data_IF_682039691827
#
_entry.id   IF_682039691827
#
_cell.length_a   1.000
_cell.length_b   1.000
_cell.length_c   1.000
_cell.angle_alpha   90.00
_cell.angle_beta   90.00
_cell.angle_gamma   90.00
#
_symmetry.space_group_name_H-M   'P 1'
#
loop_
_entity.id
_entity.type
_entity.pdbx_description
1 polymer ?
#
# COMPACT_ATOMS: atom_id res chain seq x y z
N UNK A 1 19.33 20.48 20.74
CA UNK A 1 18.55 18.61 20.47
C UNK A 1 18.88 18.73 18.51
N UNK A 2 18.86 18.20 17.88
CA UNK A 2 19.47 19.02 16.64
C UNK A 2 18.42 16.79 15.78
N UNK A 3 17.01 17.42 15.63
CA UNK A 3 16.59 16.17 14.35
C UNK A 3 17.50 16.27 13.13
N UNK A 4 18.38 14.90 13.37
CA UNK A 4 18.72 14.36 12.21
C UNK A 4 18.56 13.03 11.74
N UNK A 5 17.35 13.05 10.97
CA UNK A 5 16.86 11.45 10.33
C UNK A 5 17.28 11.76 8.71
N UNK A 6 19.03 11.53 8.71
CA UNK A 6 19.73 11.04 7.84
C UNK A 6 19.95 9.80 7.19
N UNK A 7 18.89 9.06 6.99
CA UNK A 7 19.64 8.17 6.08
C UNK A 7 20.63 7.04 6.46
N UNK A 8 20.59 5.36 6.95
CA UNK A 8 21.75 5.09 6.84
C UNK A 8 22.16 3.76 5.93
N UNK A 9 22.73 3.16 5.23
CA UNK A 9 22.14 2.54 3.75
C UNK A 9 22.49 0.97 4.48
N UNK A 10 21.96 0.70 3.11
CA UNK A 10 22.27 -1.01 2.73
C UNK A 10 22.08 -0.89 1.23
N UNK A 11 23.59 -1.83 0.96
CA UNK A 11 23.40 -1.81 -0.12
C UNK A 11 22.88 -2.99 -0.97
N UNK A 12 22.49 -3.25 -2.24
CA UNK A 12 21.67 -4.00 -3.67
C UNK A 12 22.63 -3.84 -4.29
N UNK A 13 23.37 -3.88 -5.01
CA UNK A 13 24.22 -4.11 -6.54
C UNK A 13 22.71 -4.89 -7.70
N UNK A 14 22.29 -3.75 -8.19
CA UNK A 14 21.32 -4.69 -9.28
C UNK A 14 22.09 -4.59 -10.72
N UNK A 15 22.34 -5.97 -10.56
CA UNK A 15 22.39 -6.66 -12.75
C UNK A 15 20.93 -6.95 -12.72
N UNK A 16 21.06 -6.29 -13.60
CA UNK A 16 19.57 -6.87 -14.25
C UNK A 16 19.91 -8.19 -15.29
N UNK A 17 18.53 -8.66 -15.59
CA UNK A 17 18.36 -10.65 -16.07
C UNK A 17 16.77 -10.48 -16.63
N UNK A 18 17.02 -10.62 -17.78
CA UNK A 18 15.61 -10.57 -18.87
C UNK A 18 14.83 -12.10 -18.65
N UNK A 19 13.93 -12.16 -18.13
CA UNK A 19 13.18 -13.19 -18.86
C UNK A 19 11.98 -13.43 -17.94
N UNK A 20 10.85 -13.37 -18.27
CA UNK A 20 9.77 -13.77 -17.72
C UNK A 20 9.69 -15.07 -18.55
N UNK A 21 8.55 -16.18 -17.84
CA UNK A 21 7.76 -17.22 -18.36
C UNK A 21 6.33 -16.80 -18.04
N UNK A 22 5.62 -16.87 -19.56
CA UNK A 22 4.16 -16.57 -19.57
C UNK A 22 3.38 -17.58 -18.93
N UNK A 23 2.97 -18.03 -17.48
CA UNK A 23 2.10 -18.90 -17.38
C UNK A 23 0.68 -17.85 -16.99
N UNK A 24 -0.28 -18.72 -17.65
CA UNK A 24 -1.58 -18.37 -17.90
C UNK A 24 -2.23 -18.94 -16.45
N UNK A 25 -2.86 -17.99 -15.33
CA UNK A 25 -3.54 -18.43 -14.23
C UNK A 25 -5.22 -18.38 -15.31
N UNK A 26 -5.95 -19.30 -14.22
CA UNK A 26 -6.95 -19.82 -14.81
C UNK A 26 -7.69 -18.78 -13.03
N UNK A 27 -8.32 -18.41 -13.18
CA UNK A 27 -9.18 -17.69 -12.36
C UNK A 27 -9.63 -18.33 -11.01
N UNK A 28 -9.36 -18.15 -10.05
CA UNK A 28 -9.80 -18.81 -9.10
C UNK A 28 -11.61 -18.69 -8.40
N UNK A 29 -12.26 -19.72 -8.78
CA UNK A 29 -13.16 -19.81 -8.19
C UNK A 29 -13.54 -18.93 -7.06
N UNK A 30 -14.27 -17.88 -7.06
CA UNK A 30 -15.03 -17.09 -5.52
C UNK A 30 -15.65 -18.07 -4.41
N UNK A 31 -14.46 -18.25 -3.07
CA UNK A 31 -14.86 -19.04 -2.16
C UNK A 31 -16.09 -18.49 -1.42
N UNK A 32 -17.30 -19.96 -2.03
CA UNK A 32 -18.58 -19.80 -1.30
C UNK A 32 -18.58 -19.92 0.09
N UNK A 33 -18.07 -18.79 0.90
CA UNK A 33 -18.57 -19.73 2.32
C UNK A 33 -20.03 -20.07 2.55
N UNK A 34 -19.98 -21.35 3.91
CA UNK A 34 -20.95 -21.69 4.46
C UNK A 34 -21.33 -20.65 5.39
N UNK A 35 -22.23 -19.53 5.24
CA UNK A 35 -23.07 -18.19 6.12
C UNK A 35 -23.77 -18.42 7.94
N UNK A 36 -23.25 -20.13 8.11
CA UNK A 36 -23.33 -20.82 9.53
C UNK A 36 -22.62 -21.41 9.86
N UNK A 37 -21.47 -21.32 9.60
CA UNK A 37 -20.15 -22.27 10.62
C UNK A 37 -20.32 -21.04 11.80
N UNK A 38 -20.08 -21.99 12.72
CA UNK A 38 -19.51 -21.64 13.95
C UNK A 38 -18.15 -20.83 14.16
N UNK A 39 -17.77 -19.89 15.09
CA UNK A 39 -16.79 -19.69 15.54
C UNK A 39 -15.49 -20.71 15.26
N UNK A 40 -14.29 -20.64 14.90
CA UNK A 40 -13.47 -21.46 15.21
C UNK A 40 -12.90 -21.15 16.62
N UNK A 41 -11.71 -22.00 17.32
CA UNK A 41 -11.39 -22.47 19.08
C UNK A 41 -10.43 -21.07 18.86
N UNK A 42 -10.10 -20.25 19.14
CA UNK A 42 -9.17 -19.64 19.62
C UNK A 42 -7.24 -20.12 19.42
N UNK A 43 -7.13 -21.04 19.91
CA UNK A 43 -6.46 -22.02 19.63
C UNK A 43 -5.66 -22.36 18.00
N UNK A 44 -7.05 -23.00 17.27
CA UNK A 44 -6.92 -23.07 16.12
C UNK A 44 -6.48 -21.46 15.17
N UNK A 45 -7.32 -20.49 15.80
CA UNK A 45 -6.83 -19.71 15.05
C UNK A 45 -5.28 -18.98 15.15
N UNK A 46 -4.69 -19.23 16.34
CA UNK A 46 -3.32 -18.61 16.58
C UNK A 46 -2.18 -19.69 15.71
N UNK A 47 -2.96 -20.99 15.93
CA UNK A 47 -2.11 -22.00 14.90
C UNK A 47 -2.42 -21.63 13.94
N UNK A 48 -3.00 -21.31 13.19
CA UNK A 48 -3.19 -20.57 11.75
C UNK A 48 -2.32 -19.51 11.56
N UNK A 49 -2.43 -18.29 11.88
CA UNK A 49 -1.68 -17.62 11.88
C UNK A 49 0.23 -17.51 12.35
N UNK A 50 0.10 -18.06 13.08
CA UNK A 50 1.68 -18.73 13.73
C UNK A 50 2.10 -19.43 12.16
N UNK A 51 1.92 -20.41 11.11
CA UNK A 51 1.88 -20.88 9.76
C UNK A 51 1.98 -19.93 8.96
N UNK A 52 2.25 -18.62 9.20
CA UNK A 52 2.11 -17.51 7.85
C UNK A 52 3.31 -16.74 8.04
N UNK A 53 3.60 -16.57 7.01
CA UNK A 53 4.86 -15.34 7.39
C UNK A 53 4.23 -14.08 8.12
N UNK A 54 5.49 -13.42 8.67
CA UNK A 54 5.16 -12.12 9.50
C UNK A 54 4.33 -10.97 8.29
N UNK A 55 3.57 -10.68 9.09
CA UNK A 55 2.61 -9.74 8.57
C UNK A 55 1.70 -10.31 6.99
N UNK A 56 1.73 -11.54 6.87
CA UNK A 56 1.47 -12.28 5.73
C UNK A 56 0.48 -13.06 5.92
N UNK A 57 -0.73 -12.78 5.87
CA UNK A 57 -1.91 -13.89 6.28
C UNK A 57 -1.98 -14.79 4.93
N UNK A 58 -1.69 -15.53 4.89
CA UNK A 58 -1.19 -16.91 4.01
C UNK A 58 -2.99 -17.30 3.75
N UNK A 59 -2.91 -18.51 2.76
CA UNK A 59 -4.31 -18.97 2.72
C UNK A 59 -4.95 -19.38 4.12
N UNK A 60 -4.01 -19.99 4.70
CA UNK A 60 -4.26 -20.80 6.44
C UNK A 60 -5.12 -19.94 7.10
N UNK A 61 -5.18 -18.25 7.11
CA UNK A 61 -5.47 -17.25 8.10
C UNK A 61 -6.78 -16.89 6.95
N UNK A 62 -7.22 -17.24 5.32
CA UNK A 62 -7.93 -16.48 4.84
C UNK A 62 -9.89 -17.56 4.42
N UNK A 63 -9.61 -18.59 5.14
CA UNK A 63 -10.54 -19.78 4.85
C UNK A 63 -11.19 -19.78 6.14
N UNK A 64 -11.32 -18.94 7.24
CA UNK A 64 -12.14 -18.95 8.88
C UNK A 64 -13.59 -18.21 7.82
N UNK A 65 -14.74 -18.98 9.26
CA UNK A 65 -15.86 -18.47 8.65
C UNK A 65 -16.24 -16.72 9.22
N UNK A 66 -17.03 -16.13 8.40
CA UNK A 66 -17.33 -15.16 8.94
C UNK A 66 -17.31 -14.53 10.57
N UNK A 67 -18.02 -15.71 11.10
CA UNK A 67 -18.08 -15.43 12.86
C UNK A 67 -16.52 -15.21 13.49
N UNK A 68 -15.82 -16.26 13.10
CA UNK A 68 -14.61 -15.91 12.98
C UNK A 68 -13.61 -15.08 13.06
N UNK A 69 -13.77 -14.24 12.26
CA UNK A 69 -12.95 -12.97 11.38
C UNK A 69 -13.94 -11.88 12.76
N UNK A 70 -15.33 -12.08 13.02
CA UNK A 70 -16.02 -10.83 13.99
C UNK A 70 -15.77 -11.37 14.90
N UNK A 71 -15.29 -12.38 15.66
CA UNK A 71 -15.32 -12.76 16.82
C UNK A 71 -13.28 -12.41 17.30
N UNK A 72 -12.39 -12.76 16.20
CA UNK A 72 -10.98 -12.37 16.50
C UNK A 72 -10.48 -11.13 15.56
N UNK A 73 -11.21 -10.02 15.17
CA UNK A 73 -10.85 -9.17 14.57
C UNK A 73 -9.49 -8.51 15.06
N UNK A 74 -9.61 -7.85 16.52
CA UNK A 74 -8.18 -7.21 16.84
C UNK A 74 -7.19 -7.89 16.74
N UNK A 75 -7.54 -9.43 16.98
CA UNK A 75 -6.22 -10.24 16.81
C UNK A 75 -5.68 -10.44 15.40
N UNK A 76 -6.54 -10.54 14.19
CA UNK A 76 -5.93 -10.28 13.06
C UNK A 76 -5.34 -9.11 12.50
N UNK A 77 -6.14 -8.04 13.13
CA UNK A 77 -5.48 -6.41 13.20
C UNK A 77 -4.27 -6.44 13.60
N UNK A 78 -4.10 -6.81 14.84
CA UNK A 78 -2.70 -6.96 15.25
C UNK A 78 -1.51 -7.64 14.72
N UNK A 79 -2.32 -8.74 14.20
CA UNK A 79 -1.15 -9.92 13.57
C UNK A 79 -0.84 -9.41 12.23
N UNK A 80 -1.41 -8.50 11.21
CA UNK A 80 -0.78 -7.88 10.46
C UNK A 80 -1.14 -6.68 9.87
N UNK A 81 -1.16 -5.95 11.38
CA UNK A 81 -1.35 -4.25 10.77
C UNK A 81 -2.21 -3.79 10.12
N UNK A 82 -3.67 -4.49 10.44
CA UNK A 82 -4.74 -3.55 9.72
C UNK A 82 -5.78 -3.14 10.65
N UNK A 83 -6.33 -2.28 9.98
CA UNK A 83 -7.61 -1.76 10.85
C UNK A 83 -8.78 -0.86 9.55
N UNK A 84 -9.51 -0.73 10.45
CA UNK A 84 -10.94 -0.05 9.45
C UNK A 84 -10.26 1.74 9.73
N UNK A 85 -9.59 1.94 8.53
CA UNK A 85 -9.40 3.15 7.98
C UNK A 85 -10.68 3.88 7.47
N UNK A 86 -11.29 3.17 6.48
CA UNK A 86 -12.01 4.03 5.60
C UNK A 86 -13.31 3.83 6.59
N UNK A 87 -14.37 4.89 6.82
CA UNK A 87 -15.92 4.96 6.64
C UNK A 87 -16.27 4.00 5.92
N UNK A 88 -17.59 3.40 6.52
CA UNK A 88 -18.18 1.56 6.12
C UNK A 88 -19.03 2.13 4.88
N UNK A 89 -19.28 3.41 4.82
CA UNK A 89 -19.78 3.93 3.46
C UNK A 89 -19.16 3.87 2.10
N UNK A 90 -17.71 4.22 2.73
CA UNK A 90 -17.06 4.13 1.53
C UNK A 90 -16.68 3.12 0.43
N UNK A 91 -17.10 1.46 0.80
CA UNK A 91 -16.70 0.50 0.20
C UNK A 91 -18.32 0.06 0.14
N UNK A 92 -18.73 0.19 -0.65
CA UNK A 92 -20.39 -0.67 -1.07
C UNK A 92 -20.13 -1.82 -1.82
N UNK A 93 -20.39 -3.39 -1.37
CA UNK A 93 -20.26 -4.92 -2.41
C UNK A 93 -18.79 -4.55 -2.69
N UNK A 94 -17.85 -4.28 -1.96
CA UNK A 94 -16.54 -4.53 -2.05
C UNK A 94 -15.86 -3.65 -3.48
N UNK A 95 -16.48 -2.29 -3.76
CA UNK A 95 -16.51 -1.51 -4.58
C UNK A 95 -16.11 0.06 -3.92
N UNK A 96 -15.07 0.86 -4.26
CA UNK A 96 -15.10 2.30 -3.97
C UNK A 96 -15.51 2.79 -5.53
N UNK A 97 -15.64 4.38 -5.59
CA UNK A 97 -15.48 5.05 -6.56
C UNK A 97 -14.87 6.46 -6.14
N UNK A 98 -13.49 6.45 -7.06
CA UNK A 98 -12.64 7.42 -6.89
C UNK A 98 -12.48 8.65 -7.58
N UNK A 99 -12.31 9.79 -7.15
CA UNK A 99 -12.54 11.30 -8.25
C UNK A 99 -11.81 12.45 -7.66
N UNK A 100 -10.90 12.61 -8.75
CA UNK A 100 -10.27 14.08 -8.52
C UNK A 100 -10.02 14.78 -9.15
N UNK A 101 -10.95 16.19 -8.91
CA UNK A 101 -10.67 17.46 -9.81
C UNK A 101 -9.69 18.05 -10.40
N UNK A 102 -8.39 17.47 -10.11
CA UNK A 102 -7.34 17.86 -10.19
C UNK A 102 -6.65 16.98 -12.42
N UNK A 103 -6.61 17.59 -12.96
CA UNK A 103 -6.05 17.05 -14.35
C UNK A 103 -4.97 16.83 -14.29
N UNK A 104 -3.96 16.58 -13.77
CA UNK A 104 -2.22 16.02 -13.57
C UNK A 104 -2.27 15.06 -12.52
N UNK A 105 -3.44 14.69 -11.95
CA UNK A 105 -3.78 13.29 -10.92
C UNK A 105 -4.44 12.06 -11.32
N UNK A 106 -4.76 12.46 -12.70
CA UNK A 106 -5.93 11.83 -13.05
C UNK A 106 -5.02 10.67 -14.27
N UNK A 107 -4.03 10.73 -14.76
CA UNK A 107 -3.26 9.48 -15.05
C UNK A 107 -2.65 8.84 -13.73
N UNK A 108 -1.72 9.20 -12.90
CA UNK A 108 -1.25 8.21 -11.71
C UNK A 108 -2.48 8.13 -10.85
N UNK A 109 -3.69 8.30 -10.84
CA UNK A 109 -4.67 7.78 -10.02
C UNK A 109 -5.39 6.40 -10.90
N UNK A 110 -5.26 6.88 -12.15
CA UNK A 110 -5.92 6.09 -13.21
C UNK A 110 -4.87 4.33 -12.90
N UNK A 111 -3.42 4.59 -12.70
CA UNK A 111 -2.66 3.60 -12.88
C UNK A 111 -2.70 3.37 -11.23
N UNK A 112 -2.60 3.60 -10.52
CA UNK A 112 -2.71 3.00 -8.98
C UNK A 112 -4.13 2.35 -8.86
N UNK A 113 -5.03 2.55 -8.82
CA UNK A 113 -6.62 1.53 -9.07
C UNK A 113 -6.29 0.72 -10.01
N UNK A 114 -5.63 0.46 -11.20
CA UNK A 114 -5.52 -0.27 -12.17
C UNK A 114 -4.58 -1.49 -11.41
N UNK A 115 -3.03 -1.16 -10.72
CA UNK A 115 -2.24 -1.98 -9.89
C UNK A 115 -3.40 -2.86 -8.73
N UNK A 116 -4.00 -2.12 -8.17
CA UNK A 116 -4.87 -2.45 -7.09
C UNK A 116 -5.70 -3.52 -7.42
N UNK A 117 -6.75 -3.24 -8.83
CA UNK A 117 -7.84 -3.83 -9.47
C UNK A 117 -7.22 -5.26 -9.96
N UNK A 118 -6.11 -5.49 -10.51
CA UNK A 118 -4.97 -6.41 -11.51
C UNK A 118 -4.69 -7.15 -10.00
N UNK A 119 -4.17 -6.62 -9.34
CA UNK A 119 -3.74 -7.56 -8.03
C UNK A 119 -5.23 -8.24 -7.56
N UNK A 120 -6.10 -7.61 -7.20
CA UNK A 120 -7.35 -8.14 -6.23
C UNK A 120 -8.25 -9.09 -7.37
N UNK A 121 -8.01 -8.80 -8.77
CA UNK A 121 -8.61 -9.67 -9.47
C UNK A 121 -10.46 -9.36 -9.51
N UNK A 122 -10.05 -8.02 -9.10
CA UNK A 122 -11.42 -7.44 -9.56
C UNK A 122 -11.71 -5.54 -9.07
N UNK A 123 -12.50 -5.29 -9.66
CA UNK A 123 -12.68 -3.93 -9.72
C UNK A 123 -13.13 -3.29 -8.26
N UNK A 124 -11.82 -2.91 -7.58
CA UNK A 124 -12.38 -2.54 -6.30
C UNK A 124 -12.91 -0.96 -6.05
N UNK A 125 -11.89 -0.15 -7.01
CA UNK A 125 -11.76 0.80 -7.33
C UNK A 125 -12.22 1.43 -8.96
N UNK A 126 -13.48 2.47 -8.94
CA UNK A 126 -13.71 2.58 -10.43
C UNK A 126 -13.91 3.98 -10.42
N UNK A 127 -13.78 4.76 -11.22
CA UNK A 127 -13.54 6.01 -11.47
C UNK A 127 -15.01 6.54 -11.12
N UNK A 128 -14.76 7.81 -10.22
CA UNK A 128 -16.00 8.18 -10.19
C UNK A 128 -16.24 9.86 -10.57
N UNK A 129 -17.30 10.74 -10.49
CA UNK A 129 -17.61 11.96 -10.82
C UNK A 129 -17.50 12.53 -9.74
N UNK A 130 -17.29 14.20 -10.02
CA UNK A 130 -17.85 14.89 -8.52
C UNK A 130 -18.79 14.63 -7.99
N UNK A 131 -19.82 14.26 -8.83
CA UNK A 131 -21.19 14.13 -7.75
C UNK A 131 -21.43 12.87 -7.44
N UNK A 132 -21.16 11.93 -8.45
CA UNK A 132 -20.95 10.34 -7.62
C UNK A 132 -19.67 9.97 -7.36
N UNK A 133 -19.04 9.83 -6.11
CA UNK A 133 -17.91 9.17 -5.66
C UNK A 133 -17.81 8.97 -4.42
N UNK A 134 -17.09 8.18 -3.74
CA UNK A 134 -17.02 7.50 -2.16
C UNK A 134 -15.64 8.34 -1.79
N UNK A 135 -14.51 7.98 -2.94
CA UNK A 135 -13.15 8.88 -1.91
C UNK A 135 -12.75 9.79 -3.17
N UNK A 136 -12.27 10.94 -2.76
CA UNK A 136 -11.67 12.02 -3.19
C UNK A 136 -10.30 12.08 -3.31
N UNK A 137 -9.83 12.57 -4.08
CA UNK A 137 -8.49 12.72 -4.29
C UNK A 137 -7.77 14.09 -4.67
N UNK A 138 -6.96 14.50 -3.42
CA UNK A 138 -6.92 16.19 -4.13
C UNK A 138 -5.21 16.47 -3.81
N UNK A 139 -4.93 17.23 -4.25
CA UNK A 139 -3.68 18.15 -3.52
C UNK A 139 -3.63 18.45 -2.22
N UNK A 140 -2.96 18.26 -1.40
CA UNK A 140 -3.00 18.73 0.01
C UNK A 140 -1.63 19.58 0.55
N UNK A 141 -1.53 20.42 1.45
CA UNK A 141 -0.33 21.37 1.68
C UNK A 141 0.80 20.48 2.97
N UNK A 142 0.71 19.31 2.77
CA UNK A 142 1.44 18.46 3.82
C UNK A 142 1.51 18.72 5.66
N UNK A 143 0.79 18.91 6.16
CA UNK A 143 0.64 19.33 7.07
C UNK A 143 0.92 20.57 7.58
N UNK A 144 1.86 21.43 8.95
CA UNK A 144 1.85 22.43 9.77
C UNK A 144 3.09 23.06 8.63
N UNK A 145 4.01 22.55 8.71
CA UNK A 145 4.86 22.63 7.89
C UNK A 145 5.56 22.42 6.13
N UNK A 146 4.33 21.80 5.55
CA UNK A 146 4.26 21.07 4.27
C UNK A 146 5.52 19.93 4.06
N UNK A 147 6.02 19.34 4.98
CA UNK A 147 6.73 18.30 4.95
C UNK A 147 6.79 17.15 5.50
N UNK A 148 5.40 16.34 6.08
CA UNK A 148 5.39 15.30 7.44
C UNK A 148 4.99 13.95 6.27
N UNK A 149 4.93 14.39 4.82
CA UNK A 149 3.90 13.21 4.03
C UNK A 149 4.29 13.21 2.76
N UNK A 150 3.99 12.35 1.91
CA UNK A 150 4.25 12.57 0.19
C UNK A 150 2.47 12.03 -0.25
N UNK A 151 1.44 11.09 0.59
CA UNK A 151 0.64 10.63 0.58
C UNK A 151 0.15 11.23 1.77
N UNK A 152 -1.46 10.99 1.82
CA UNK A 152 -1.98 11.26 3.23
C UNK A 152 -3.54 10.63 2.80
N UNK A 153 -3.85 9.38 3.63
CA UNK A 153 -5.19 9.18 3.02
C UNK A 153 -6.16 9.14 4.58
N UNK A 154 -7.10 9.95 5.16
CA UNK A 154 -7.77 10.18 6.33
C UNK A 154 -9.43 9.84 5.81
N UNK A 155 -9.95 9.23 6.20
CA UNK A 155 -11.68 9.05 6.40
C UNK A 155 -12.34 8.10 4.91
N UNK A 156 -11.74 8.99 3.56
CA UNK A 156 -12.39 9.06 2.27
C UNK A 156 -11.64 10.13 1.65
N UNK A 157 -10.73 10.60 1.91
CA UNK A 157 -9.61 11.78 1.28
C UNK A 157 -8.76 11.49 1.24
N UNK A 158 -7.94 11.50 0.31
CA UNK A 158 -6.38 11.26 -0.30
C UNK A 158 -5.92 12.43 -1.05
N UNK A 159 -4.67 13.03 -0.36
CA UNK A 159 -3.89 13.86 -0.57
C UNK A 159 -2.88 13.65 -0.96
N UNK A 160 -2.30 14.08 -2.04
CA UNK A 160 -1.08 14.36 -2.33
C UNK A 160 -0.20 15.68 -2.17
N UNK A 161 0.83 15.54 -1.63
CA UNK A 161 1.86 16.55 -1.01
C UNK A 161 1.88 17.74 -2.20
N UNK A 162 1.31 18.74 -2.52
CA UNK A 162 1.69 20.06 -3.55
C UNK A 162 3.03 19.90 -3.58
N UNK A 163 3.28 20.68 -2.74
CA UNK A 163 4.98 20.85 -2.66
C UNK A 163 5.98 19.56 -3.06
N UNK A 164 6.19 18.45 -2.76
CA UNK A 164 6.70 17.47 -3.34
C UNK A 164 6.16 17.46 -4.53
N UNK A 165 5.14 17.65 -5.02
CA UNK A 165 4.84 17.25 -6.56
C UNK A 165 5.22 18.13 -7.54
N UNK A 166 5.15 19.21 -7.41
CA UNK A 166 5.51 20.25 -8.17
C UNK A 166 7.17 21.20 -7.81
N UNK A 167 7.89 20.37 -7.21
CA UNK A 167 9.28 20.55 -6.21
C UNK A 167 10.21 19.67 -7.66
N UNK A 168 11.23 20.44 -8.31
CA UNK A 168 12.18 20.01 -9.40
C UNK A 168 13.15 19.08 -8.79
N UNK A 169 13.38 19.51 -7.22
CA UNK A 169 14.71 18.84 -6.60
C UNK A 169 14.21 17.55 -5.42
N UNK A 170 12.88 17.59 -5.88
CA UNK A 170 12.27 16.84 -4.44
C UNK A 170 12.42 14.88 -4.88
N UNK A 171 12.19 14.57 -6.34
CA UNK A 171 12.91 13.50 -6.72
C UNK A 171 14.20 13.24 -6.58
N UNK A 172 15.03 13.91 -6.74
CA UNK A 172 16.27 14.22 -6.37
C UNK A 172 16.68 13.14 -4.95
N UNK A 173 16.18 14.01 -3.93
CA UNK A 173 16.07 13.90 -2.74
C UNK A 173 15.47 12.17 -2.23
N UNK A 174 14.59 12.05 -2.98
CA UNK A 174 14.18 10.18 -2.69
C UNK A 174 15.00 10.10 -3.13
N UNK A 175 15.68 9.43 -4.50
CA UNK A 175 16.54 9.20 -5.16
C UNK A 175 17.88 9.20 -4.38
N UNK A 176 18.45 10.12 -3.60
CA UNK A 176 19.20 10.15 -3.38
C UNK A 176 19.19 8.98 -1.67
N UNK A 177 18.20 9.34 -1.06
CA UNK A 177 17.38 8.39 -0.22
C UNK A 177 17.61 7.29 -0.54
N UNK A 178 16.94 6.25 -1.52
CA UNK A 178 17.06 5.49 -1.90
C UNK A 178 18.17 4.90 -2.30
N UNK A 179 18.74 5.11 -3.01
CA UNK A 179 20.23 4.68 -3.52
C UNK A 179 21.45 4.95 -2.49
N UNK A 180 21.32 5.62 -1.62
CA UNK A 180 22.31 6.30 -0.80
C UNK A 180 23.61 7.45 -1.56
N UNK A 181 23.48 7.59 -2.96
CA UNK A 181 24.45 8.23 -3.27
C UNK A 181 23.47 9.54 -3.91
N UNK A 182 24.64 10.50 -3.94
CA UNK A 182 24.16 11.79 -4.79
C UNK A 182 23.85 11.81 -5.89
N UNK A 183 22.69 11.74 -6.31
CA UNK A 183 21.87 11.85 -7.50
C UNK A 183 21.63 13.54 -7.93
N UNK A 184 22.30 13.46 -9.29
CA UNK A 184 22.55 14.81 -10.00
C UNK A 184 21.45 15.55 -10.77
N UNK A 185 20.86 16.12 -11.47
CA UNK A 185 20.09 16.41 -12.26
C UNK A 185 20.56 15.94 -13.76
N UNK A 186 19.17 15.44 -14.56
CA UNK A 186 19.31 14.79 -15.68
C UNK A 186 19.77 15.58 -17.06
N UNK A 187 21.25 15.30 -17.32
CA UNK A 187 21.67 15.96 -18.62
C UNK A 187 21.25 16.13 -19.79
N UNK A 188 21.36 14.44 -19.88
CA UNK A 188 21.00 14.21 -21.62
C UNK A 188 19.37 13.58 -21.70
N UNK A 189 18.90 13.05 -22.84
CA UNK A 189 17.45 13.00 -23.18
C UNK A 189 17.21 11.76 -22.45
N UNK A 190 18.16 10.70 -22.34
CA UNK A 190 17.88 9.57 -22.02
C UNK A 190 18.03 9.90 -20.56
N UNK A 191 18.61 10.84 -19.96
CA UNK A 191 18.62 10.46 -17.75
C UNK A 191 17.23 11.73 -17.59
N UNK A 192 16.62 12.07 -18.53
CA UNK A 192 15.48 12.97 -18.42
C UNK A 192 14.50 12.15 -18.98
N UNK A 193 14.43 10.93 -19.59
CA UNK A 193 13.77 10.00 -19.56
C UNK A 193 13.24 8.93 -18.43
N UNK A 194 14.45 8.39 -18.18
CA UNK A 194 15.02 7.65 -16.76
C UNK A 194 14.34 8.68 -15.74
N UNK A 195 14.73 10.20 -15.31
CA UNK A 195 14.14 10.43 -14.22
C UNK A 195 12.58 10.59 -14.40
N UNK A 196 11.98 10.93 -15.36
CA UNK A 196 10.65 10.77 -15.70
C UNK A 196 9.74 9.58 -15.10
N UNK A 197 10.62 8.26 -15.74
CA UNK A 197 10.02 7.34 -15.38
C UNK A 197 9.90 6.81 -13.63
N UNK A 198 11.17 7.44 -12.80
CA UNK A 198 11.14 7.57 -11.92
C UNK A 198 10.25 8.26 -10.90
N UNK A 199 10.07 9.65 -11.43
CA UNK A 199 9.06 10.34 -11.01
C UNK A 199 7.26 9.78 -10.69
N UNK A 200 7.30 9.40 -12.31
CA UNK A 200 6.20 8.73 -12.43
C UNK A 200 5.59 7.92 -11.44
N UNK A 201 6.81 6.63 -11.13
CA UNK A 201 6.52 5.51 -10.93
C UNK A 201 6.59 6.10 -9.07
N UNK A 202 7.30 7.25 -9.01
CA UNK A 202 7.06 7.16 -7.20
C UNK A 202 5.50 7.93 -7.01
N UNK A 203 5.19 8.73 -7.59
CA UNK A 203 4.01 9.02 -7.42
C UNK A 203 2.44 8.43 -7.68
N UNK A 204 2.49 7.45 -8.60
CA UNK A 204 1.81 6.18 -8.93
C UNK A 204 1.50 5.24 -7.27
N UNK A 205 3.08 4.68 -7.09
CA UNK A 205 3.02 4.26 -5.40
C UNK A 205 2.40 4.88 -4.69
N UNK A 206 3.03 6.34 -4.39
CA UNK A 206 2.40 7.06 -3.45
C UNK A 206 0.84 7.09 -3.42
N UNK A 207 0.48 7.06 -4.28
CA UNK A 207 -1.13 7.11 -4.18
C UNK A 207 -1.72 5.84 -4.21
N UNK A 208 -0.70 5.01 -4.92
CA UNK A 208 -1.23 3.44 -4.68
C UNK A 208 -0.97 2.94 -2.74
N UNK A 209 0.07 3.59 -2.39
CA UNK A 209 -0.23 3.21 -0.99
C UNK A 209 -0.84 4.03 -0.16
N UNK A 210 -1.71 5.32 -0.32
CA UNK A 210 -2.83 5.77 0.35
C UNK A 210 -4.18 5.16 -0.09
N UNK A 211 -4.00 4.71 -1.51
CA UNK A 211 -5.29 3.49 -1.63
C UNK A 211 -5.16 1.75 -0.66
N UNK A 212 -4.21 1.90 -0.22
CA UNK A 212 -3.87 0.42 0.43
C UNK A 212 -4.36 1.15 1.41
N UNK A 213 -4.06 2.50 2.35
CA UNK A 213 -4.87 2.70 3.74
C UNK A 213 -6.54 2.77 3.45
N UNK A 214 -6.84 2.65 2.23
CA UNK A 214 -8.10 2.94 2.04
C UNK A 214 -8.82 1.61 2.01
N UNK A 215 -7.71 0.50 2.15
CA UNK A 215 -8.34 -1.03 2.45
C UNK A 215 -7.99 -1.23 3.34
N UNK A 216 -7.65 -0.73 4.43
CA UNK A 216 -7.22 -1.03 5.99
C UNK A 216 -6.10 -1.20 6.21
N UNK A 217 -4.97 -1.19 5.08
CA UNK A 217 -4.06 -1.61 5.34
C UNK A 217 -2.84 -0.26 6.37
N UNK A 218 -2.27 -0.62 7.58
CA UNK A 218 -1.49 0.30 8.02
C UNK A 218 0.55 -0.37 7.48
N UNK A 219 1.13 0.29 8.08
CA UNK A 219 2.71 0.39 7.57
C UNK A 219 2.76 -0.95 7.64
N UNK A 220 4.19 -1.14 6.92
CA UNK A 220 5.28 -2.39 7.26
C UNK A 220 6.34 -1.89 7.53
N UNK A 221 7.91 -2.43 8.23
CA UNK A 221 8.88 -2.25 7.91
C UNK A 221 9.67 -3.15 6.60
N UNK A 222 8.69 -3.35 5.13
CA UNK A 222 9.83 -4.02 4.63
C UNK A 222 9.47 -3.33 3.05
N UNK A 223 10.88 -2.70 2.53
CA UNK A 223 11.01 -1.94 1.50
C UNK A 223 10.38 -2.34 -0.14
N UNK A 224 10.57 -3.74 0.14
CA UNK A 224 9.32 -4.58 -1.00
C UNK A 224 7.76 -4.31 -1.23
N UNK A 225 7.10 -3.78 0.37
CA UNK A 225 5.53 -3.91 0.50
C UNK A 225 5.27 -1.94 -0.14
N UNK A 226 3.86 -2.13 -0.62
CA UNK A 226 3.98 -0.65 -1.19
C UNK A 226 3.53 -0.02 0.29
N UNK A 227 3.01 -0.70 1.53
CA UNK A 227 2.63 -0.36 2.47
C UNK A 227 3.94 0.25 3.53
N UNK A 228 5.17 -0.08 2.68
CA UNK A 228 6.24 0.61 3.55
C UNK A 228 6.45 1.55 4.85
N UNK A 229 6.87 1.81 5.52
CA UNK A 229 7.43 3.12 6.33
C UNK A 229 8.71 2.71 7.04
N UNK A 230 9.96 3.31 7.29
CA UNK A 230 10.89 3.69 7.72
C UNK A 230 10.87 2.78 9.32
N UNK A 231 9.83 3.87 10.00
CA UNK A 231 8.98 3.74 11.58
C UNK A 231 7.78 3.32 11.55
N UNK A 232 7.74 2.33 12.98
CA UNK A 232 6.54 2.43 13.17
C UNK A 232 6.13 2.52 14.59
N UNK A 233 5.14 2.68 15.47
CA UNK A 233 5.25 2.18 17.01
C UNK A 233 3.94 1.30 16.97
N UNK A 234 4.13 -0.08 17.67
CA UNK A 234 3.11 -1.10 18.42
C UNK A 234 1.85 -0.36 18.98
N UNK A 235 0.76 -0.56 18.19
CA UNK A 235 -0.43 -0.38 19.10
C UNK A 235 -1.00 -1.09 19.06
N UNK A 236 -2.76 -0.98 19.48
CA UNK A 236 -3.72 -2.01 19.43
C UNK A 236 -3.73 -2.81 17.58
N UNK A 237 -3.65 -2.15 16.85
CA UNK A 237 -3.76 -2.72 15.42
C UNK A 237 -2.07 -3.01 14.85
N UNK A 238 -1.03 -2.43 15.28
CA UNK A 238 0.46 -2.60 14.83
C UNK A 238 1.32 -3.45 15.85
N UNK A 239 1.75 -5.03 15.20
CA UNK A 239 2.00 -5.86 15.93
C UNK A 239 3.53 -5.77 16.72
N UNK A 240 4.08 -5.01 16.75
CA UNK A 240 5.33 -4.04 16.80
C UNK A 240 6.18 -2.88 16.60
N UNK A 241 6.93 -2.44 17.15
CA UNK A 241 7.56 -1.33 16.38
C UNK A 241 8.70 -1.45 16.19
N UNK A 242 9.14 -0.51 15.14
CA UNK A 242 10.20 -0.67 14.27
C UNK A 242 10.92 1.13 13.76
N UNK A 243 12.38 1.07 14.07
CA UNK A 243 13.33 2.38 13.84
C UNK A 243 13.67 2.27 12.72
N UNK A 244 13.90 1.38 11.74
CA UNK A 244 14.74 0.10 10.44
C UNK A 244 13.88 -0.74 9.96
N UNK A 245 14.34 -0.74 8.40
CA UNK A 245 13.72 -0.92 7.57
C UNK A 245 13.99 -2.96 7.72
N UNK A 246 13.35 -3.64 7.06
CA UNK A 246 13.51 -4.83 7.06
C UNK A 246 13.32 -5.47 5.73
N UNK A 247 14.87 -5.71 5.52
CA UNK A 247 15.16 -6.06 4.03
C UNK A 247 14.04 -7.18 3.84
N UNK A 248 13.53 -6.72 2.11
CA UNK A 248 12.64 -7.50 1.17
C UNK A 248 13.60 -8.25 0.39
N UNK A 249 13.41 -8.47 -0.92
CA UNK A 249 13.18 -9.11 -1.98
C UNK A 249 14.14 -8.27 -3.05
N UNK A 250 14.49 -6.92 -2.03
CA UNK A 250 15.52 -6.21 -3.08
C UNK A 250 15.04 -5.50 -4.06
N UNK A 251 13.29 -4.97 -4.31
CA UNK A 251 12.71 -3.73 -4.73
C UNK A 251 12.64 -2.81 -3.48
N UNK A 252 12.48 -1.52 -4.31
CA UNK A 252 11.56 -0.76 -3.77
C UNK A 252 10.37 -0.25 -3.87
N UNK A 253 9.27 -0.62 -3.53
CA UNK A 253 8.06 -0.50 -4.26
C UNK A 253 7.83 0.74 -4.65
N UNK A 254 7.86 1.77 -3.46
CA UNK A 254 7.82 3.25 -3.66
C UNK A 254 8.82 3.80 -4.88
N UNK A 255 9.60 3.42 -5.52
CA UNK A 255 9.33 4.09 -6.92
C UNK A 255 8.31 2.59 -8.33
N UNK A 256 8.22 1.65 -8.22
CA UNK A 256 7.65 0.96 -8.96
C UNK A 256 6.52 0.69 -9.33
N UNK A 257 5.42 0.87 -8.33
CA UNK A 257 4.21 0.78 -8.64
C UNK A 257 3.33 -0.87 -8.26
N UNK A 258 4.72 -1.43 -7.61
CA UNK A 258 4.42 -2.64 -7.71
C UNK A 258 3.95 -3.55 -5.99
N UNK A 259 2.80 -4.36 -6.08
CA UNK A 259 2.33 -4.28 -4.84
C UNK A 259 3.31 -5.87 -4.55
N UNK A 260 3.35 -5.93 -3.27
CA UNK A 260 3.93 -7.43 -2.66
C UNK A 260 2.55 -8.17 -2.68
N UNK A 261 3.28 -9.62 -2.31
CA UNK A 261 2.37 -10.77 -2.00
C UNK A 261 1.48 -10.35 -0.85
N UNK A 262 2.64 -9.93 0.31
CA UNK A 262 1.92 -9.31 1.57
C UNK A 262 1.04 -8.03 1.53
N UNK A 263 1.22 -7.17 0.71
CA UNK A 263 0.22 -5.95 0.48
C UNK A 263 -1.15 -6.67 0.29
N UNK A 264 -1.59 -7.65 -0.94
CA UNK A 264 -2.46 -8.13 -1.98
C UNK A 264 -3.19 -9.61 -0.53
N UNK A 265 -2.54 -10.07 0.21
CA UNK A 265 -3.19 -11.22 1.10
C UNK A 265 -3.50 -10.23 2.50
N UNK A 266 -3.14 -9.35 2.98
CA UNK A 266 -3.43 -8.23 3.44
C UNK A 266 -4.85 -7.60 3.12
N UNK A 267 -4.52 -7.13 2.27
CA UNK A 267 -6.13 -6.88 1.27
C UNK A 267 -6.93 -7.26 1.31
N UNK A 268 -6.86 -8.88 1.20
CA UNK A 268 -7.78 -9.93 1.22
C UNK A 268 -8.32 -10.09 2.79
N UNK A 269 -7.67 -10.00 3.55
CA UNK A 269 -8.07 -10.22 5.00
C UNK A 269 -9.09 -9.36 5.62
N UNK A 270 -8.42 -7.94 5.41
CA UNK A 270 -9.42 -6.66 5.14
C UNK A 270 -10.60 -6.89 5.02
N UNK A 271 -11.00 -7.62 3.38
CA UNK A 271 -11.73 -7.63 2.79
C UNK A 271 -12.88 -8.85 3.71
N UNK A 272 -12.36 -9.57 4.35
CA UNK A 272 -12.95 -10.52 4.87
C UNK A 272 -13.42 -10.17 6.48
N UNK A 273 -12.49 -9.58 6.80
CA UNK A 273 -13.04 -8.34 7.77
C UNK A 273 -14.19 -7.51 7.84
N UNK A 274 -14.39 -7.23 6.63
CA UNK A 274 -15.39 -5.99 6.45
C UNK A 274 -15.08 -4.95 6.50
N UNK A 275 -13.70 -4.62 5.84
CA UNK A 275 -13.54 -3.36 6.13
C UNK A 275 -13.48 -2.35 4.75
N UNK A 276 -13.61 -3.40 3.78
CA UNK A 276 -13.68 -3.11 2.21
C UNK A 276 -14.42 -4.16 1.72
#
# INVERSE_FOLDING_TARGET
MTKKSLIAAVLASLTFATALPATFLSSPAQPTYASSAKAAAGSTVARAVKKTGDLNPSSSVQHFSKATYTKYSAYFDKQYNVDRMSKSSVFTKHRATVYTPSSQLRGYLAASMKTWNKSLGATVFATGTKAHHTITVNFGTGGKDASEWDGLYKTNKLYVNKRHFYSPSYMLTVLQAISGHKVSAPKTAADKAAYEKYYMGFWEATITHELGHSLGLDHTPYQDDIMYAQSGDSSSSIKYSWTTSKAGNGTVAALTNVLSTRDVNRAKLTKLLGYW
#
